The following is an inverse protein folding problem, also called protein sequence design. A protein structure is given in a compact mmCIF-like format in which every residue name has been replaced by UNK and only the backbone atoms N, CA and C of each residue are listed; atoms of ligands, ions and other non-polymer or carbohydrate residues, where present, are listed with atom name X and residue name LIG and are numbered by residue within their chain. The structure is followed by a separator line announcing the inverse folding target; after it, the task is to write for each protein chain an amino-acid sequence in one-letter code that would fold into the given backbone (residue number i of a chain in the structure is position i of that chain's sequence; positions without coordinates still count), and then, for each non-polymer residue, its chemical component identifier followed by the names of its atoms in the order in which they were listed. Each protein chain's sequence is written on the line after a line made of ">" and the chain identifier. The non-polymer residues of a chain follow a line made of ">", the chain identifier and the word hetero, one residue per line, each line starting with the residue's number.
data_IF_815657521007
#
_entry.id   IF_815657521007
#
_cell.length_a   1.000
_cell.length_b   1.000
_cell.length_c   1.000
_cell.angle_alpha   90.00
_cell.angle_beta   90.00
_cell.angle_gamma   90.00
#
_symmetry.space_group_name_H-M   'P 1'
#
loop_
_entity.id
_entity.type
_entity.pdbx_description
1 polymer ?
#
# COMPACT_ATOMS: atom_id res chain seq x y z
N UNK A 1 13.50 7.86 -1.82
CA UNK A 1 13.09 7.95 -0.35
C UNK A 1 12.33 8.10 -0.50
N UNK A 2 11.48 6.97 -0.37
CA UNK A 2 9.90 7.17 -0.39
C UNK A 2 9.84 7.71 1.13
N UNK A 3 8.73 8.59 1.53
CA UNK A 3 8.78 9.15 2.93
C UNK A 3 7.69 7.82 3.27
N UNK A 4 7.70 7.51 4.60
CA UNK A 4 6.68 6.89 4.89
C UNK A 4 5.48 7.32 5.16
N UNK A 5 4.93 8.62 4.68
CA UNK A 5 3.92 9.05 3.93
C UNK A 5 3.50 8.13 2.49
N UNK A 6 4.03 7.38 1.68
CA UNK A 6 4.03 7.53 0.36
C UNK A 6 4.12 5.36 0.80
N UNK A 7 4.33 4.82 1.59
CA UNK A 7 4.12 3.90 1.79
C UNK A 7 2.24 3.09 2.34
N UNK A 8 2.10 2.14 1.65
CA UNK A 8 1.03 2.04 2.42
C UNK A 8 0.15 0.49 2.91
N UNK A 9 0.17 0.25 3.68
CA UNK A 9 -0.53 -0.92 4.15
C UNK A 9 -1.31 -1.52 3.95
N UNK A 10 -1.47 -3.19 3.53
CA UNK A 10 -2.72 -3.36 3.60
C UNK A 10 -3.55 -3.83 4.77
N UNK A 11 -4.91 -3.71 4.69
CA UNK A 11 -5.46 -3.85 6.37
C UNK A 11 -6.46 -4.85 6.17
N UNK A 12 -6.19 -6.00 5.26
CA UNK A 12 -6.38 -7.27 5.82
C UNK A 12 -5.23 -8.02 6.55
N UNK A 13 -6.18 -8.42 7.68
CA UNK A 13 -6.49 -8.70 8.76
C UNK A 13 -5.40 -10.14 8.78
N UNK A 14 -5.26 -11.20 7.77
CA UNK A 14 -4.89 -12.32 7.46
C UNK A 14 -3.21 -11.87 6.66
N UNK A 15 -3.08 -10.20 6.14
CA UNK A 15 -2.26 -10.10 5.16
C UNK A 15 -1.19 -8.79 5.33
N UNK A 16 -1.87 -7.83 6.03
CA UNK A 16 -0.04 -7.14 6.41
C UNK A 16 0.41 -6.23 5.56
N UNK A 17 0.79 -6.66 4.33
CA UNK A 17 1.10 -6.35 3.24
C UNK A 17 1.78 -5.08 3.10
N UNK A 18 2.71 -4.39 2.71
CA UNK A 18 3.29 -2.89 2.64
C UNK A 18 3.86 -2.86 1.48
N UNK A 19 3.21 -2.03 0.70
CA UNK A 19 3.47 -1.69 -0.68
C UNK A 19 4.60 -0.36 -0.31
N UNK A 20 6.08 -0.62 -1.17
CA UNK A 20 6.98 0.41 -0.76
C UNK A 20 7.03 1.09 -2.69
N UNK A 21 6.78 2.01 -2.97
CA UNK A 21 6.85 2.84 -4.22
C UNK A 21 8.51 2.76 -4.82
N UNK A 22 9.02 3.32 -3.94
CA UNK A 22 10.62 2.93 -4.30
C UNK A 22 10.86 1.40 -4.69
N UNK A 23 10.14 0.46 -4.33
CA UNK A 23 10.33 -1.03 -4.80
C UNK A 23 9.61 -1.05 -5.85
N UNK A 24 8.70 -0.28 -5.66
CA UNK A 24 7.00 -1.21 -6.59
C UNK A 24 6.43 -1.94 -6.43
N UNK A 25 6.15 -3.02 -7.00
CA UNK A 25 4.93 -4.24 -7.38
C UNK A 25 5.66 -5.20 -8.46
N UNK A 26 6.78 -5.80 -8.15
CA UNK A 26 6.79 -6.92 -9.21
C UNK A 26 6.11 -7.72 -9.40
N UNK A 27 5.18 -8.53 -8.72
CA UNK A 27 4.26 -9.52 -8.63
C UNK A 27 2.93 -8.82 -9.10
N UNK A 28 2.12 -7.32 -8.96
CA UNK A 28 1.36 -6.69 -9.84
C UNK A 28 2.29 -5.64 -10.66
N UNK A 29 3.21 -6.11 -11.76
CA UNK A 29 3.64 -5.12 -12.84
C UNK A 29 3.68 -4.16 -12.34
N UNK A 30 3.58 -3.35 -11.57
CA UNK A 30 4.13 -1.97 -11.18
C UNK A 30 6.09 -2.01 -11.06
N UNK A 31 6.11 -0.84 -12.16
CA UNK A 31 7.69 0.04 -11.62
C UNK A 31 8.09 0.13 -10.17
N UNK A 32 9.07 0.24 -9.64
CA UNK A 32 9.78 1.19 -9.14
C UNK A 32 9.62 2.33 -9.65
N UNK A 33 9.11 3.20 -8.00
CA UNK A 33 8.91 4.91 -8.40
C UNK A 33 7.73 5.10 -8.37
N UNK A 34 6.48 4.10 -8.82
CA UNK A 34 5.34 4.49 -8.73
C UNK A 34 4.64 4.80 -7.28
N UNK A 35 3.77 5.75 -7.41
CA UNK A 35 2.91 6.16 -6.08
C UNK A 35 2.09 4.74 -5.95
N UNK A 36 0.90 4.63 -4.70
CA UNK A 36 0.40 3.78 -4.45
C UNK A 36 -1.05 4.87 -5.33
N UNK A 37 -0.92 5.69 -5.14
CA UNK A 37 -2.15 6.90 -5.49
C UNK A 37 -1.95 7.03 -7.51
N UNK A 38 -1.35 6.09 -8.00
CA UNK A 38 -1.08 6.06 -9.53
C UNK A 38 -1.19 4.48 -9.55
N UNK A 39 -1.47 4.04 -8.74
CA UNK A 39 -1.39 2.28 -9.02
C UNK A 39 -3.06 2.24 -9.83
N UNK A 40 -2.89 1.27 -10.76
CA UNK A 40 -4.39 1.22 -11.68
C UNK A 40 -5.31 0.48 -10.79
N UNK A 41 -6.31 0.42 -10.90
CA UNK A 41 -7.86 0.39 -9.97
C UNK A 41 -7.95 -1.52 -9.72
N UNK A 42 -7.26 -1.67 -11.00
CA UNK A 42 -7.81 -3.47 -11.04
C UNK A 42 -6.14 -3.93 -10.26
N UNK A 43 -5.28 -3.49 -9.82
CA UNK A 43 -4.42 -3.40 -8.58
C UNK A 43 -4.50 -4.32 -7.26
N UNK A 44 -4.86 -5.61 -6.87
CA UNK A 44 -4.56 -5.99 -5.84
C UNK A 44 -3.36 -6.35 -4.85
N UNK A 45 -3.62 -6.28 -4.19
CA UNK A 45 -2.54 -7.15 -2.75
C UNK A 45 -1.68 -8.17 -3.85
N UNK A 46 -0.46 -8.40 -4.03
CA UNK A 46 0.04 -9.37 -4.55
C UNK A 46 0.27 -10.82 -3.54
N UNK A 47 -0.69 -10.89 -2.05
CA UNK A 47 -0.62 -11.24 -0.78
C UNK A 47 -2.01 -12.03 -0.66
N UNK A 48 -2.75 -10.97 -0.85
CA UNK A 48 -4.06 -11.85 -0.67
C UNK A 48 -5.34 -11.32 -1.63
N UNK A 49 -5.00 -10.53 -2.65
CA UNK A 49 -5.94 -10.45 -3.42
C UNK A 49 -6.90 -9.58 -3.39
N UNK A 50 -7.09 -8.30 -1.97
CA UNK A 50 -7.87 -7.29 -1.50
C UNK A 50 -7.44 -5.89 -2.92
N UNK A 51 -8.63 -5.53 -3.15
CA UNK A 51 -8.16 -4.30 -3.91
C UNK A 51 -7.67 -3.15 -2.91
N UNK A 52 -7.15 -2.17 -3.73
CA UNK A 52 -6.91 -0.92 -2.99
C UNK A 52 -7.13 -0.28 -2.20
N UNK A 53 -8.37 -0.30 -2.10
CA UNK A 53 -9.43 0.01 -0.90
C UNK A 53 -9.21 -0.68 0.25
N UNK A 54 -8.64 -1.14 0.79
CA UNK A 54 -8.54 -2.13 1.28
C UNK A 54 -6.76 -1.59 2.03
N UNK A 55 -5.85 -0.87 1.82
CA UNK A 55 -4.97 -0.12 1.95
C UNK A 55 -5.09 1.15 2.67
N UNK A 56 -4.09 1.15 3.66
CA UNK A 56 -4.25 2.73 4.26
C UNK A 56 -2.63 3.10 4.52
N UNK A 57 -2.43 4.72 4.75
CA UNK A 57 -0.60 5.35 4.56
C UNK A 57 -0.29 4.77 5.93
N UNK A 58 0.69 4.32 5.80
CA UNK A 58 1.61 3.88 7.49
C UNK A 58 1.81 5.36 7.75
N UNK A 59 2.01 6.19 7.82
CA UNK A 59 2.35 7.22 8.45
C UNK A 59 1.47 8.73 7.66
N UNK A 60 1.47 9.33 8.74
CA UNK A 60 0.17 10.77 8.49
C UNK A 60 -1.00 10.76 8.76
N UNK A 61 -1.79 11.60 8.48
CA UNK A 61 -2.98 11.67 9.46
C UNK A 61 -3.84 10.70 8.02
N UNK A 62 -4.57 9.62 9.17
CA UNK A 62 -5.26 8.65 8.42
C UNK A 62 -4.57 7.51 8.32
N UNK A 63 -3.26 7.31 8.40
CA UNK A 63 -2.89 6.31 8.83
C UNK A 63 -3.48 5.30 9.58
N UNK A 64 -3.37 3.59 9.99
CA UNK A 64 -3.37 2.88 10.79
C UNK A 64 -3.39 3.02 12.36
N UNK A 65 -1.98 3.95 12.60
CA UNK A 65 -1.97 4.10 13.89
C UNK A 65 -2.99 5.36 14.40
N UNK A 66 -3.65 5.97 13.62
CA UNK A 66 -4.50 6.79 14.14
C UNK A 66 -5.81 5.96 14.72
N UNK A 67 -6.18 4.69 14.07
CA UNK A 67 -7.37 4.08 14.50
C UNK A 67 -7.17 3.22 15.65
N UNK A 68 -6.04 3.48 16.33
CA UNK A 68 -6.42 2.56 17.66
C UNK A 68 -6.25 3.83 18.68
N UNK A 69 -6.78 4.79 18.85
CA UNK A 69 -6.84 5.37 19.40
C UNK A 69 -8.32 5.21 20.88
#
# INVERSE_FOLDING_TARGET
>A
MANPEEMWQCQTQTCGYIYDPDRGDRKGKIPKGTRFEDLPEEWKCPVCGAGKRMFRPLAGPGSVAEQKA
#
